data_IF_209427076781
#
_entry.id   IF_209427076781
#
_cell.length_a   1.000
_cell.length_b   1.000
_cell.length_c   1.000
_cell.angle_alpha   90.00
_cell.angle_beta   90.00
_cell.angle_gamma   90.00
#
_symmetry.space_group_name_H-M   'P 1'
#
loop_
_entity.id
_entity.type
_entity.pdbx_description
1 polymer ?
#
# COMPACT_ATOMS: atom_id res chain seq x y z
N UNK A 1 -2.80 -33.13 0.99
CA UNK A 1 -1.81 -32.38 1.37
C UNK A 1 -3.22 -31.75 2.31
N UNK A 2 -3.29 -30.72 3.35
CA UNK A 2 -4.19 -31.15 4.39
C UNK A 2 -3.86 -29.03 4.71
N UNK A 3 -4.51 -28.28 4.18
CA UNK A 3 -3.86 -27.04 4.36
C UNK A 3 -4.83 -25.74 5.44
N UNK A 4 -4.08 -25.92 6.22
CA UNK A 4 -4.74 -24.56 7.23
C UNK A 4 -5.45 -23.11 6.71
N UNK A 5 -4.73 -22.95 5.89
CA UNK A 5 -4.84 -21.50 4.93
C UNK A 5 -4.76 -22.28 4.01
N UNK A 6 -6.07 -21.86 3.15
CA UNK A 6 -5.90 -22.41 1.87
C UNK A 6 -4.82 -21.26 0.53
N UNK A 7 -3.78 -21.41 0.58
CA UNK A 7 -2.07 -20.40 -0.44
C UNK A 7 -2.92 -20.03 -1.65
N UNK A 8 -3.95 -20.91 -2.06
CA UNK A 8 -4.29 -20.40 -3.53
C UNK A 8 -5.08 -18.99 -3.59
N UNK A 9 -6.06 -18.75 -2.57
CA UNK A 9 -7.03 -17.49 -1.88
C UNK A 9 -5.89 -16.39 -0.98
N UNK A 10 -5.22 -17.13 -0.95
CA UNK A 10 -3.80 -15.81 -0.05
C UNK A 10 -3.10 -15.29 -0.70
N UNK A 11 -2.42 -16.51 -1.92
CA UNK A 11 -2.40 -15.37 -3.13
C UNK A 11 -3.13 -14.70 -4.16
N UNK A 12 -3.86 -14.89 -4.39
CA UNK A 12 -5.29 -14.07 -4.99
C UNK A 12 -5.30 -12.89 -4.34
N UNK A 13 -5.27 -12.66 -3.28
CA UNK A 13 -6.01 -11.94 -2.22
C UNK A 13 -4.25 -11.00 -2.21
N UNK A 14 -2.70 -11.29 -2.28
CA UNK A 14 -1.45 -10.55 -2.58
C UNK A 14 -1.57 -9.67 -3.66
N UNK A 15 -1.84 -10.96 -5.01
CA UNK A 15 -2.32 -9.87 -6.23
C UNK A 15 -3.49 -8.90 -5.85
N UNK A 16 -3.91 -8.73 -5.54
CA UNK A 16 -5.20 -7.68 -5.50
C UNK A 16 -4.46 -6.89 -4.21
N UNK A 17 -4.03 -6.95 -3.38
CA UNK A 17 -3.41 -5.74 -2.28
C UNK A 17 -1.88 -5.66 -3.31
N UNK A 18 -1.52 -6.01 -4.34
CA UNK A 18 -0.15 -5.44 -5.43
C UNK A 18 -0.80 -4.32 -6.13
N UNK A 19 -2.17 -4.74 -6.87
CA UNK A 19 -2.66 -3.79 -7.68
C UNK A 19 -3.52 -2.77 -6.89
N UNK A 20 -3.73 -3.05 -5.97
CA UNK A 20 -4.34 -1.51 -5.45
C UNK A 20 -3.13 -0.85 -4.45
N UNK A 21 -2.59 -1.35 -3.79
CA UNK A 21 -0.83 -0.35 -3.46
C UNK A 21 -0.21 0.33 -5.18
N UNK A 22 -0.08 -0.23 -6.13
CA UNK A 22 -0.05 0.13 -7.41
C UNK A 22 -0.37 1.54 -7.64
N UNK A 23 -2.31 1.49 -7.91
CA UNK A 23 -2.91 2.04 -8.27
C UNK A 23 -3.05 3.32 -7.32
N UNK A 24 -3.19 3.07 -6.16
CA UNK A 24 -3.00 4.55 -5.02
C UNK A 24 -2.26 5.10 -5.18
N UNK A 25 -0.68 4.51 -5.71
CA UNK A 25 0.90 5.16 -5.48
C UNK A 25 0.61 5.71 -6.66
N UNK A 26 -0.06 5.59 -7.67
CA UNK A 26 -0.34 6.23 -8.97
C UNK A 26 -1.00 7.53 -8.80
N UNK A 27 -2.07 7.10 -8.03
CA UNK A 27 -2.91 8.09 -8.03
C UNK A 27 -2.32 9.36 -7.40
N UNK A 28 -1.58 8.70 -6.17
CA UNK A 28 -1.17 9.90 -5.23
C UNK A 28 -0.16 11.07 -5.94
N UNK A 29 0.74 10.16 -6.63
CA UNK A 29 2.23 11.04 -7.56
C UNK A 29 1.25 11.46 -8.67
N UNK A 30 0.43 11.38 -8.89
CA UNK A 30 -0.69 12.35 -10.13
C UNK A 30 -1.25 13.61 -9.74
N UNK A 31 -1.91 13.36 -8.32
CA UNK A 31 -2.73 14.21 -7.92
C UNK A 31 -1.19 15.59 -6.89
N UNK A 32 -0.61 15.15 -6.77
CA UNK A 32 0.86 15.53 -5.75
C UNK A 32 0.81 16.79 -6.06
N UNK A 33 1.26 17.46 -7.55
CA UNK A 33 1.32 18.43 -7.68
C UNK A 33 -0.16 19.55 -7.60
N UNK A 34 -0.67 19.10 -7.80
CA UNK A 34 -2.11 19.40 -8.02
C UNK A 34 -2.02 20.13 -6.30
N UNK A 35 -2.34 18.87 -5.11
CA UNK A 35 -2.35 19.69 -4.21
C UNK A 35 -1.75 20.01 -3.52
N UNK A 36 -0.13 20.33 -3.82
CA UNK A 36 0.76 21.21 -3.15
C UNK A 36 0.80 22.88 -3.51
N UNK A 37 0.29 22.70 -5.14
CA UNK A 37 0.15 24.20 -6.22
C UNK A 37 -1.08 25.39 -5.63
N UNK A 38 -0.85 25.57 -3.96
CA UNK A 38 -2.01 26.48 -3.48
C UNK A 38 -1.56 27.84 -3.53
N UNK A 39 -2.39 28.32 -4.38
CA UNK A 39 -2.50 29.82 -4.46
C UNK A 39 -3.06 30.62 -3.20
N UNK A 40 -2.57 32.02 -3.11
CA UNK A 40 -3.51 32.78 -1.99
C UNK A 40 -4.82 33.40 -2.52
N UNK A 41 -5.44 33.37 -1.80
CA UNK A 41 -6.96 33.72 -2.39
C UNK A 41 -6.48 35.39 -2.35
N UNK A 42 -5.82 36.04 -1.92
CA UNK A 42 -5.48 37.73 -1.84
C UNK A 42 -4.30 37.89 -1.76
N UNK A 43 -4.05 39.20 -1.73
CA UNK A 43 -2.97 39.99 -1.45
C UNK A 43 -2.68 40.29 -0.11
N UNK A 44 -3.04 39.95 0.82
CA UNK A 44 -3.54 40.33 2.35
C UNK A 44 -2.25 39.02 3.14
N UNK A 45 -1.73 39.41 4.24
CA UNK A 45 -1.05 38.47 4.91
C UNK A 45 -1.27 37.72 5.23
N UNK A 46 -2.90 37.46 5.72
CA UNK A 46 -4.17 36.01 6.26
C UNK A 46 -4.18 35.01 4.80
N UNK A 47 -4.31 35.89 3.77
CA UNK A 47 -4.47 34.50 2.59
C UNK A 47 -3.07 33.91 2.22
N UNK A 48 -2.02 34.74 2.39
CA UNK A 48 -0.62 33.91 2.24
C UNK A 48 -0.14 32.73 3.41
N UNK A 49 -0.96 33.53 4.63
CA UNK A 49 -0.22 31.89 5.58
C UNK A 49 -1.25 30.92 5.58
N UNK A 50 -2.34 31.09 5.10
CA UNK A 50 -3.72 30.35 4.99
C UNK A 50 -2.89 29.36 3.37
N UNK A 51 -2.26 29.79 2.70
CA UNK A 51 -1.77 29.37 1.33
C UNK A 51 -0.96 28.11 1.73
N UNK A 52 -0.09 29.08 2.65
CA UNK A 52 1.40 28.41 3.53
C UNK A 52 0.61 27.31 4.50
N UNK A 53 -0.06 27.17 5.19
CA UNK A 53 -0.55 26.53 6.23
C UNK A 53 -1.37 25.06 5.41
N UNK A 54 -1.68 25.40 4.23
CA UNK A 54 -2.70 24.29 3.43
C UNK A 54 -1.78 23.20 2.87
N UNK A 55 -1.09 24.27 2.05
CA UNK A 55 0.46 23.65 0.71
C UNK A 55 0.84 22.67 2.47
N UNK A 56 1.45 22.94 3.34
CA UNK A 56 1.84 22.15 4.30
C UNK A 56 1.22 20.64 4.77
N UNK A 57 -0.48 21.02 4.79
CA UNK A 57 -1.26 20.04 5.17
C UNK A 57 -1.14 19.16 4.34
N UNK A 58 -1.39 19.72 2.77
CA UNK A 58 -1.44 18.91 1.76
C UNK A 58 -0.40 18.03 1.59
N UNK A 59 1.11 18.32 1.84
CA UNK A 59 1.94 17.46 1.08
C UNK A 59 1.94 16.80 2.67
N UNK A 60 1.90 16.80 3.67
CA UNK A 60 1.59 15.72 5.08
C UNK A 60 0.76 14.95 4.23
N UNK A 61 -0.34 15.31 3.84
CA UNK A 61 -1.29 14.18 3.37
C UNK A 61 -0.86 13.07 2.60
N UNK A 62 -0.06 14.02 1.37
CA UNK A 62 0.39 13.31 -0.02
C UNK A 62 1.76 12.45 0.91
N UNK A 63 2.50 12.68 1.86
CA UNK A 63 3.44 11.94 2.31
C UNK A 63 2.65 10.66 3.00
N UNK A 64 1.30 11.00 4.21
CA UNK A 64 0.97 9.49 4.13
C UNK A 64 0.10 8.94 3.72
N UNK A 65 -0.22 9.11 2.45
CA UNK A 65 -1.10 8.19 1.06
C UNK A 65 -0.10 7.65 0.65
N UNK A 66 1.04 8.50 0.06
CA UNK A 66 2.44 7.24 -0.28
C UNK A 66 2.78 6.34 0.78
N UNK A 67 3.07 6.37 2.09
CA UNK A 67 3.15 5.82 3.32
C UNK A 67 2.43 4.57 3.56
N UNK A 68 0.92 4.96 3.06
CA UNK A 68 -0.39 3.79 2.92
C UNK A 68 0.10 2.97 1.81
N UNK A 69 0.33 3.37 0.55
CA UNK A 69 0.52 2.53 -0.89
C UNK A 69 1.60 1.42 -0.56
N UNK A 70 2.70 2.23 0.07
CA UNK A 70 3.96 1.19 0.04
C UNK A 70 3.73 0.42 1.31
N UNK A 71 2.83 0.56 2.75
CA UNK A 71 2.68 -0.38 4.01
C UNK A 71 0.97 -1.44 3.35
N UNK A 72 0.64 -1.02 2.25
CA UNK A 72 -0.46 -2.29 1.57
C UNK A 72 0.45 -3.25 0.41
N UNK A 73 1.51 -2.67 0.32
CA UNK A 73 2.48 -3.09 -0.96
C UNK A 73 2.94 -4.36 0.20
N UNK A 74 3.95 -3.96 1.18
CA UNK A 74 4.48 -5.10 2.18
C UNK A 74 3.61 -5.92 2.69
N UNK A 75 2.20 -5.42 2.85
CA UNK A 75 1.92 -6.41 3.22
C UNK A 75 0.71 -7.44 2.08
N UNK A 76 0.99 -7.40 0.83
CA UNK A 76 0.86 -7.77 -0.12
C UNK A 76 2.06 -9.11 -0.51
N UNK A 77 3.47 -8.77 0.05
CA UNK A 77 4.49 -9.37 0.04
C UNK A 77 4.30 -10.90 1.06
N UNK A 78 3.78 -10.21 2.28
CA UNK A 78 4.05 -10.97 3.32
C UNK A 78 2.62 -11.83 2.92
N UNK A 79 1.58 -11.76 2.48
CA UNK A 79 0.66 -12.93 1.95
C UNK A 79 1.34 -13.36 0.75
N UNK A 80 1.80 -13.29 0.26
CA UNK A 80 3.10 -14.06 -1.06
C UNK A 80 3.95 -15.32 -0.28
N UNK A 81 4.32 -14.52 0.69
CA UNK A 81 5.55 -15.70 1.67
C UNK A 81 4.55 -16.65 2.37
N UNK A 82 3.76 -15.95 3.00
CA UNK A 82 2.86 -16.93 3.72
C UNK A 82 2.26 -18.01 2.89
N UNK A 83 1.76 -17.62 1.76
CA UNK A 83 1.55 -18.91 0.87
C UNK A 83 2.58 -19.98 0.36
N UNK A 84 3.31 -19.06 -0.11
CA UNK A 84 4.72 -20.19 -0.36
C UNK A 84 5.31 -21.41 0.84
N UNK A 85 5.16 -20.46 1.86
CA UNK A 85 5.70 -20.97 3.31
C UNK A 85 4.70 -22.16 3.60
N UNK A 86 3.19 -21.91 3.68
CA UNK A 86 2.17 -23.04 3.51
C UNK A 86 2.31 -24.28 2.71
N UNK A 87 2.25 -23.92 1.36
CA UNK A 87 2.68 -25.42 0.55
C UNK A 87 3.90 -26.19 0.81
N UNK A 88 5.21 -25.30 1.04
CA UNK A 88 6.56 -26.04 1.23
C UNK A 88 6.31 -26.78 2.68
N UNK A 89 5.52 -26.43 3.34
CA UNK A 89 5.69 -27.14 5.17
C UNK A 89 4.70 -28.46 5.30
N UNK A 90 3.63 -28.49 3.66
CA UNK A 90 2.60 -29.57 3.64
C UNK A 90 3.19 -30.30 3.21
N UNK A 91 3.99 -29.53 1.90
CA UNK A 91 5.10 -30.91 1.27
C UNK A 91 6.21 -31.32 2.31
N UNK A 92 6.63 -30.99 2.80
CA UNK A 92 7.46 -31.53 3.74
C UNK A 92 6.97 -32.82 4.41
N UNK A 93 5.82 -32.15 5.38
CA UNK A 93 4.62 -32.92 6.27
C UNK A 93 4.29 -34.03 5.35
N UNK A 94 3.89 -34.09 4.30
CA UNK A 94 3.80 -35.21 3.30
C UNK A 94 4.84 -36.09 2.81
N UNK A 95 5.98 -35.72 2.42
CA UNK A 95 7.56 -36.48 2.20
C UNK A 95 7.64 -36.91 3.62
N UNK A 96 7.55 -36.44 4.91
CA UNK A 96 7.92 -37.21 6.22
C UNK A 96 7.04 -38.52 6.44
N UNK A 97 5.55 -38.46 6.39
CA UNK A 97 4.58 -39.20 6.28
C UNK A 97 4.97 -40.36 5.32
N UNK A 98 5.17 -40.00 4.28
CA UNK A 98 5.37 -41.41 2.73
C UNK A 98 6.91 -42.32 3.16
N UNK A 99 7.24 -41.67 4.48
CA UNK A 99 8.36 -42.30 4.52
C UNK A 99 8.42 -43.86 5.58
#
# INVERSE_FOLDING_TARGET
>A
MVFAMEPAVVGVSALAQAGLAAQQGAGVAAGAPMLVGVVPMGVDADSAAFAAALAAMRAAYVSTAAEHAAARGVFSDAQSVAAGITVASEAMRAAALAR
#
